data_IF_939907281265
#
_entry.id   IF_939907281265
#
_cell.length_a   1.000
_cell.length_b   1.000
_cell.length_c   1.000
_cell.angle_alpha   90.00
_cell.angle_beta   90.00
_cell.angle_gamma   90.00
#
_symmetry.space_group_name_H-M   'P 1'
#
loop_
_entity.id
_entity.type
_entity.pdbx_description
1 polymer ?
#
# COMPACT_ATOMS: atom_id res chain seq x y z
N UNK A 1 0.49 -42.69 18.46
CA UNK A 1 1.24 -42.19 17.20
C UNK A 1 1.70 -41.37 17.13
N UNK A 2 2.69 -40.56 17.94
CA UNK A 2 3.18 -39.20 17.96
C UNK A 2 3.96 -38.81 16.64
N UNK A 3 3.51 -37.87 16.08
CA UNK A 3 4.05 -36.80 14.95
C UNK A 3 5.20 -36.29 15.42
N UNK A 4 6.18 -36.32 15.51
CA UNK A 4 7.39 -35.89 15.68
C UNK A 4 8.09 -34.78 14.23
N UNK A 5 6.99 -33.63 14.40
CA UNK A 5 7.19 -32.93 13.39
C UNK A 5 8.82 -32.62 13.24
N UNK A 6 9.52 -33.17 12.14
CA UNK A 6 11.21 -32.57 12.49
C UNK A 6 11.65 -31.17 12.12
N UNK A 7 12.09 -30.61 13.11
CA UNK A 7 12.53 -29.02 13.05
C UNK A 7 13.44 -28.89 11.87
N UNK A 8 12.90 -29.19 10.87
CA UNK A 8 13.56 -28.49 9.38
C UNK A 8 13.97 -27.48 9.91
N UNK A 9 15.94 -27.07 10.22
CA UNK A 9 16.25 -26.14 10.15
C UNK A 9 16.10 -25.25 9.16
N UNK A 10 15.55 -23.90 8.67
CA UNK A 10 15.38 -23.20 7.87
C UNK A 10 16.24 -22.93 6.93
N UNK A 11 16.09 -22.99 5.46
CA UNK A 11 17.31 -22.92 4.77
C UNK A 11 18.21 -21.18 4.90
N UNK A 12 19.01 -21.34 4.92
CA UNK A 12 19.85 -20.00 4.98
C UNK A 12 20.90 -19.70 3.56
N UNK A 13 20.65 -18.25 3.20
CA UNK A 13 21.53 -17.98 2.11
C UNK A 13 23.38 -17.93 2.06
N UNK A 14 23.07 -17.76 3.39
CA UNK A 14 24.82 -17.98 3.63
C UNK A 14 25.31 -19.89 3.52
N UNK A 15 24.45 -20.09 3.15
CA UNK A 15 25.22 -21.49 2.84
C UNK A 15 25.44 -21.82 1.15
N UNK A 16 24.96 -21.15 0.45
CA UNK A 16 25.20 -20.80 -1.14
C UNK A 16 26.26 -19.66 -0.83
N UNK A 17 27.19 -19.41 -0.22
CA UNK A 17 27.91 -18.25 0.03
C UNK A 17 27.78 -16.48 0.01
N UNK A 18 26.13 -16.65 0.13
CA UNK A 18 25.69 -14.98 0.00
C UNK A 18 25.68 -14.91 1.29
N UNK A 19 26.67 -13.89 2.08
CA UNK A 19 26.94 -13.17 3.34
C UNK A 19 26.09 -11.63 3.07
N UNK A 20 25.74 -11.36 4.05
CA UNK A 20 25.42 -9.91 4.23
C UNK A 20 24.01 -9.39 4.41
N UNK A 21 23.11 -10.48 3.92
CA UNK A 21 21.56 -10.14 3.76
C UNK A 21 20.79 -10.89 4.36
N UNK A 22 21.31 -11.21 6.04
CA UNK A 22 20.40 -12.13 6.57
C UNK A 22 19.00 -11.16 7.32
N UNK A 23 19.11 -9.72 6.97
CA UNK A 23 17.84 -9.00 7.29
C UNK A 23 16.90 -9.19 6.11
N UNK A 24 17.62 -8.94 4.89
CA UNK A 24 16.28 -9.47 4.12
C UNK A 24 16.29 -10.43 3.09
N UNK A 25 16.45 -11.41 4.12
CA UNK A 25 16.84 -13.05 2.99
C UNK A 25 15.44 -13.42 3.37
N UNK A 26 14.62 -12.86 4.09
CA UNK A 26 13.69 -13.68 4.49
C UNK A 26 12.80 -13.38 3.26
N UNK A 27 12.84 -11.64 2.61
CA UNK A 27 11.82 -11.41 1.86
C UNK A 27 12.11 -11.68 0.52
N UNK A 28 13.69 -12.37 -0.06
CA UNK A 28 14.30 -12.91 -1.04
C UNK A 28 13.58 -13.85 -0.83
N UNK A 29 13.17 -14.84 -0.22
CA UNK A 29 12.70 -16.31 -0.11
C UNK A 29 11.29 -16.28 0.02
N UNK A 30 10.60 -15.40 -0.11
CA UNK A 30 8.99 -14.71 -0.01
C UNK A 30 8.47 -14.07 -1.79
N UNK A 31 10.32 -13.73 -2.28
CA UNK A 31 9.71 -13.67 -3.77
C UNK A 31 9.76 -14.67 -4.22
N UNK A 32 10.88 -16.04 -4.16
CA UNK A 32 10.31 -17.39 -4.53
C UNK A 32 9.27 -17.78 -4.23
N UNK A 33 8.68 -17.76 -3.25
CA UNK A 33 7.25 -18.68 -3.03
C UNK A 33 6.04 -18.06 -3.76
N UNK A 34 6.09 -16.65 -3.83
CA UNK A 34 5.23 -15.98 -4.79
C UNK A 34 5.54 -16.02 -6.15
N UNK A 35 6.77 -16.14 -6.76
CA UNK A 35 7.22 -16.15 -8.02
C UNK A 35 6.73 -14.84 -8.25
N UNK A 36 5.97 -13.76 -8.14
CA UNK A 36 6.19 -12.12 -8.43
C UNK A 36 7.35 -11.64 -8.87
N UNK A 37 7.62 -10.22 -9.25
CA UNK A 37 8.40 -9.38 -9.55
C UNK A 37 9.23 -9.35 -8.41
N UNK A 38 10.66 -9.34 -8.56
CA UNK A 38 11.69 -8.55 -7.12
C UNK A 38 12.48 -7.47 -7.76
N UNK A 39 13.00 -6.42 -7.22
CA UNK A 39 13.77 -5.29 -7.54
C UNK A 39 14.73 -5.25 -6.36
N UNK A 40 15.94 -5.35 -6.89
CA UNK A 40 17.00 -5.07 -5.94
C UNK A 40 17.27 -3.62 -6.25
N UNK A 41 17.50 -2.77 -5.19
CA UNK A 41 17.94 -1.48 -5.31
C UNK A 41 19.46 -1.41 -4.52
N UNK A 42 20.73 -1.14 -5.07
CA UNK A 42 21.83 -0.26 -4.40
C UNK A 42 23.21 -0.29 -4.74
N UNK A 43 24.24 0.21 -4.51
CA UNK A 43 25.11 0.15 -4.98
C UNK A 43 25.69 -0.87 -5.90
N UNK A 44 27.06 -0.36 -7.01
CA UNK A 44 27.69 -0.61 -7.87
C UNK A 44 28.67 -1.54 -6.96
N UNK A 45 28.86 -3.15 -6.98
CA UNK A 45 29.86 -4.00 -6.21
C UNK A 45 28.89 -4.75 -5.25
N UNK A 46 27.72 -4.44 -5.02
CA UNK A 46 26.92 -4.57 -3.78
C UNK A 46 26.25 -6.21 -3.49
N UNK A 47 26.89 -7.04 -5.28
CA UNK A 47 26.13 -8.28 -5.01
C UNK A 47 25.28 -8.62 -5.40
N UNK A 48 24.37 -7.95 -5.71
CA UNK A 48 22.92 -8.30 -6.41
C UNK A 48 22.52 -8.88 -7.50
N UNK A 49 24.00 -9.08 -8.63
CA UNK A 49 23.90 -9.78 -9.84
C UNK A 49 23.84 -11.49 -9.17
N UNK A 50 24.67 -11.70 -8.24
CA UNK A 50 25.41 -12.89 -7.27
C UNK A 50 23.93 -13.23 -6.70
N UNK A 51 23.88 -12.85 -5.64
CA UNK A 51 22.55 -12.44 -5.07
C UNK A 51 21.18 -13.05 -5.89
N UNK A 52 21.01 -12.71 -7.25
CA UNK A 52 20.13 -13.26 -7.82
C UNK A 52 20.46 -14.47 -8.97
N UNK A 53 21.43 -14.60 -9.61
CA UNK A 53 22.07 -15.77 -10.00
C UNK A 53 21.73 -17.01 -9.01
N UNK A 54 22.73 -17.20 -7.63
CA UNK A 54 22.75 -18.19 -7.06
C UNK A 54 21.07 -19.09 -6.67
N UNK A 55 20.05 -17.98 -6.58
CA UNK A 55 19.12 -19.06 -6.28
C UNK A 55 18.28 -19.74 -7.41
N UNK A 56 19.23 -18.87 -8.79
CA UNK A 56 18.52 -19.92 -10.15
C UNK A 56 19.33 -20.99 -10.35
N UNK A 57 20.54 -21.16 -10.18
CA UNK A 57 21.61 -21.93 -9.94
C UNK A 57 21.04 -23.03 -9.22
N UNK A 58 20.75 -23.08 -7.71
CA UNK A 58 20.50 -23.37 -6.91
C UNK A 58 19.11 -24.44 -7.01
N UNK A 59 18.27 -24.12 -7.69
CA UNK A 59 17.25 -24.11 -8.50
C UNK A 59 17.24 -24.88 -9.77
N UNK A 60 17.89 -24.74 -10.19
CA UNK A 60 18.22 -25.71 -11.82
C UNK A 60 17.95 -25.32 -12.82
N UNK A 61 17.35 -23.73 -12.63
CA UNK A 61 17.02 -22.92 -13.49
C UNK A 61 17.32 -22.48 -15.54
N UNK A 62 16.51 -22.66 -16.18
CA UNK A 62 16.88 -22.06 -17.12
C UNK A 62 17.48 -20.15 -17.08
N UNK A 63 18.43 -19.86 -16.82
CA UNK A 63 18.59 -18.74 -15.95
C UNK A 63 19.36 -17.93 -17.30
N UNK A 64 18.89 -16.21 -17.63
CA UNK A 64 19.05 -15.60 -18.21
C UNK A 64 19.56 -14.39 -17.80
N UNK A 65 20.45 -13.67 -17.84
CA UNK A 65 21.21 -12.62 -17.43
C UNK A 65 20.99 -11.34 -18.18
N UNK A 66 20.19 -10.21 -18.68
CA UNK A 66 20.69 -9.38 -19.34
C UNK A 66 20.82 -7.95 -18.89
N UNK A 67 21.77 -6.87 -18.95
CA UNK A 67 21.99 -6.08 -18.77
C UNK A 67 21.23 -4.92 -19.58
N UNK A 68 19.96 -4.02 -19.33
CA UNK A 68 19.35 -3.03 -19.66
C UNK A 68 19.81 -2.29 -20.34
N UNK A 69 21.38 -1.52 -20.17
CA UNK A 69 21.92 -0.81 -20.86
C UNK A 69 22.53 -0.88 -22.03
N UNK A 70 22.83 -2.63 -22.31
CA UNK A 70 23.39 -2.75 -23.57
C UNK A 70 21.93 -3.56 -24.33
N UNK A 71 21.30 -4.31 -23.94
CA UNK A 71 20.58 -5.33 -24.78
C UNK A 71 19.97 -4.34 -25.40
N UNK A 72 20.10 -5.11 -26.58
CA UNK A 72 19.38 -4.96 -27.81
C UNK A 72 17.78 -5.41 -28.07
N UNK A 73 16.64 -5.05 -28.54
CA UNK A 73 15.55 -6.25 -28.55
C UNK A 73 16.05 -7.64 -29.58
N UNK A 74 16.77 -7.54 -30.57
CA UNK A 74 17.03 -8.69 -31.15
C UNK A 74 17.79 -9.67 -30.56
N UNK A 75 18.20 -9.19 -29.77
CA UNK A 75 19.39 -10.38 -28.67
C UNK A 75 18.58 -10.85 -27.71
N UNK A 76 17.24 -9.93 -27.39
CA UNK A 76 15.97 -11.02 -26.58
C UNK A 76 15.41 -11.62 -26.95
N UNK A 77 15.18 -11.14 -28.60
CA UNK A 77 13.62 -11.69 -29.14
C UNK A 77 14.44 -12.90 -30.21
N UNK A 78 15.92 -12.76 -30.82
CA UNK A 78 16.30 -13.36 -31.88
C UNK A 78 15.99 -12.27 -33.33
N UNK A 79 16.35 -13.16 -34.29
CA UNK A 79 16.79 -12.46 -35.59
C UNK A 79 15.36 -12.34 -36.30
N UNK A 80 15.08 -11.28 -37.02
CA UNK A 80 13.08 -11.56 -37.84
C UNK A 80 14.39 -13.07 -39.10
N UNK A 81 13.40 -13.18 -39.23
CA UNK A 81 14.26 -14.13 -40.62
C UNK A 81 12.81 -14.71 -41.07
N UNK A 82 12.79 -14.45 -42.74
CA UNK A 82 11.82 -15.17 -43.55
C UNK A 82 11.66 -16.30 -43.50
N UNK A 83 10.33 -17.00 -43.17
CA UNK A 83 9.98 -18.54 -43.38
C UNK A 83 10.47 -19.51 -44.31
N UNK A 84 10.88 -20.34 -44.81
CA UNK A 84 11.23 -21.12 -46.17
C UNK A 84 10.58 -21.01 -46.99
N UNK A 85 8.85 -20.80 -46.96
CA UNK A 85 7.17 -20.64 -47.52
C UNK A 85 7.19 -18.84 -47.85
N UNK A 86 7.99 -18.29 -47.15
CA UNK A 86 8.08 -16.87 -47.16
C UNK A 86 6.14 -16.10 -47.01
N UNK A 87 5.63 -17.10 -46.16
CA UNK A 87 4.32 -16.56 -45.68
C UNK A 87 4.23 -15.88 -44.16
N UNK A 88 5.37 -15.59 -43.53
CA UNK A 88 5.70 -15.61 -42.72
C UNK A 88 6.91 -15.00 -42.39
N UNK A 89 6.98 -14.19 -40.98
CA UNK A 89 8.57 -14.22 -40.35
C UNK A 89 8.38 -15.14 -39.00
N UNK A 90 9.58 -15.65 -39.34
CA UNK A 90 10.15 -16.68 -37.69
C UNK A 90 11.01 -15.66 -37.35
N UNK A 91 11.32 -16.35 -35.64
CA UNK A 91 13.12 -15.64 -35.42
C UNK A 91 13.61 -16.67 -35.24
N UNK A 92 15.10 -16.22 -35.34
CA UNK A 92 15.92 -17.12 -35.11
C UNK A 92 16.72 -17.19 -33.76
N UNK A 93 16.00 -17.96 -32.73
CA UNK A 93 16.66 -18.10 -31.68
C UNK A 93 17.88 -18.24 -31.32
N UNK A 94 18.41 -17.86 -30.59
CA UNK A 94 20.01 -18.12 -29.80
C UNK A 94 19.41 -18.61 -28.50
N UNK A 95 20.95 -19.41 -28.00
CA UNK A 95 20.74 -19.74 -26.19
C UNK A 95 21.03 -18.29 -25.87
N UNK A 96 20.73 -17.07 -26.25
CA UNK A 96 20.49 -15.76 -25.42
C UNK A 96 19.36 -15.50 -25.15
N UNK A 97 17.99 -15.82 -26.44
CA UNK A 97 17.08 -15.20 -26.04
C UNK A 97 15.89 -15.93 -25.47
N UNK A 98 14.99 -15.08 -24.93
CA UNK A 98 13.69 -15.28 -23.35
C UNK A 98 13.27 -16.59 -23.75
N UNK A 99 13.17 -17.42 -24.97
CA UNK A 99 12.06 -18.14 -25.33
C UNK A 99 11.86 -19.46 -24.24
N UNK A 100 13.19 -19.69 -23.93
CA UNK A 100 13.57 -20.92 -23.30
C UNK A 100 13.32 -20.94 -21.74
N UNK A 101 13.41 -19.23 -21.49
CA UNK A 101 14.33 -18.94 -19.98
C UNK A 101 12.87 -19.91 -18.99
N UNK A 102 13.07 -19.92 -17.69
CA UNK A 102 13.05 -20.45 -16.57
C UNK A 102 12.75 -18.97 -15.58
N UNK A 103 13.86 -18.54 -15.47
CA UNK A 103 14.13 -17.13 -14.93
C UNK A 103 15.16 -16.16 -15.60
N UNK A 104 14.96 -14.63 -15.42
CA UNK A 104 15.04 -13.71 -15.71
C UNK A 104 15.80 -12.69 -15.39
N UNK A 105 16.94 -12.22 -15.05
CA UNK A 105 17.87 -10.65 -14.25
C UNK A 105 17.74 -10.36 -15.68
N UNK A 106 17.04 -9.11 -14.93
CA UNK A 106 17.75 -7.45 -16.04
C UNK A 106 18.37 -6.51 -14.80
N UNK A 107 19.45 -6.42 -15.56
CA UNK A 107 20.28 -5.52 -14.43
C UNK A 107 20.66 -4.43 -14.98
N UNK A 108 20.26 -3.32 -14.16
CA UNK A 108 20.76 -2.12 -14.30
C UNK A 108 19.40 -1.06 -15.18
N UNK A 109 18.28 -2.01 -14.67
CA UNK A 109 17.50 -1.32 -15.41
C UNK A 109 16.34 0.53 -15.08
N UNK A 110 16.98 1.00 -14.51
CA UNK A 110 17.57 2.88 -14.41
C UNK A 110 18.54 3.19 -15.49
N UNK A 111 19.20 2.85 -16.11
CA UNK A 111 20.27 2.87 -17.52
C UNK A 111 19.73 2.92 -18.30
N UNK A 112 18.78 2.34 -18.25
CA UNK A 112 18.00 2.33 -20.08
C UNK A 112 16.71 3.46 -20.81
N UNK A 113 16.96 3.82 -21.75
CA UNK A 113 15.60 5.07 -21.99
C UNK A 113 14.16 4.59 -21.58
N UNK A 114 13.28 5.59 -21.64
CA UNK A 114 11.85 4.98 -21.19
C UNK A 114 11.46 3.82 -21.97
N UNK A 115 11.63 4.22 -23.59
CA UNK A 115 11.33 2.93 -24.43
C UNK A 115 11.74 1.97 -24.49
N UNK A 116 12.52 1.37 -23.97
CA UNK A 116 13.17 0.25 -23.19
C UNK A 116 12.91 -0.36 -22.60
N UNK A 117 12.73 0.11 -21.62
CA UNK A 117 12.15 0.33 -20.40
C UNK A 117 10.59 -0.49 -20.29
N UNK A 118 9.81 0.18 -20.71
CA UNK A 118 8.74 -0.35 -21.05
C UNK A 118 8.72 -1.67 -21.70
N UNK A 119 9.45 -2.05 -22.96
CA UNK A 119 9.25 -3.28 -23.53
C UNK A 119 9.93 -4.30 -22.52
N UNK A 120 10.61 -4.38 -21.99
CA UNK A 120 11.33 -4.84 -20.82
C UNK A 120 10.60 -5.51 -19.32
N UNK A 121 9.31 -4.22 -18.87
CA UNK A 121 8.86 -4.73 -18.40
C UNK A 121 7.21 -5.52 -18.54
N UNK A 122 6.61 -5.35 -19.78
CA UNK A 122 6.36 -6.64 -20.60
C UNK A 122 6.73 -7.97 -19.89
N UNK A 123 7.85 -7.77 -20.23
CA UNK A 123 8.20 -9.30 -19.67
C UNK A 123 8.68 -9.43 -18.39
N UNK A 124 8.75 -8.84 -17.75
CA UNK A 124 8.83 -8.50 -16.20
C UNK A 124 8.05 -9.31 -15.66
N UNK A 125 6.50 -8.55 -15.79
CA UNK A 125 5.31 -8.38 -15.32
C UNK A 125 4.02 -8.85 -15.98
N UNK A 126 3.97 -9.38 -17.26
CA UNK A 126 3.28 -10.14 -18.21
C UNK A 126 3.84 -11.39 -18.56
N UNK A 127 4.57 -11.64 -18.75
CA UNK A 127 5.65 -12.92 -18.86
C UNK A 127 5.83 -12.71 -20.48
N UNK A 128 5.42 -11.43 -20.98
CA UNK A 128 5.36 -11.64 -22.48
C UNK A 128 6.32 -10.94 -23.37
N UNK A 129 6.30 -11.23 -24.17
CA UNK A 129 7.44 -10.23 -25.32
C UNK A 129 6.75 -10.49 -26.77
N UNK A 130 6.38 -9.15 -27.23
CA UNK A 130 5.77 -9.14 -28.66
C UNK A 130 4.60 -9.21 -28.48
N UNK A 131 4.09 -9.56 -26.77
CA UNK A 131 2.37 -9.57 -27.30
C UNK A 131 2.32 -11.24 -26.73
N UNK A 132 3.49 -12.07 -27.35
CA UNK A 132 3.19 -13.88 -26.78
C UNK A 132 3.98 -13.88 -25.43
N UNK A 133 3.13 -14.88 -24.96
CA UNK A 133 3.43 -15.53 -23.60
C UNK A 133 4.36 -16.11 -23.26
N UNK A 134 5.46 -16.33 -22.48
CA UNK A 134 6.39 -17.08 -22.07
C UNK A 134 5.46 -17.98 -21.34
N UNK A 135 5.39 -19.29 -21.40
CA UNK A 135 5.12 -20.33 -20.63
C UNK A 135 6.20 -20.44 -19.45
N UNK A 136 7.60 -20.70 -19.53
CA UNK A 136 8.40 -21.42 -18.78
C UNK A 136 8.80 -20.71 -17.87
N UNK A 137 8.62 -18.99 -17.41
CA UNK A 137 9.11 -18.21 -17.20
C UNK A 137 8.40 -17.97 -16.23
N UNK A 138 9.23 -18.65 -14.97
CA UNK A 138 8.94 -18.57 -13.50
C UNK A 138 9.06 -17.14 -12.97
N UNK A 139 10.33 -16.99 -12.69
CA UNK A 139 11.08 -15.82 -11.83
C UNK A 139 11.47 -14.57 -12.89
N UNK A 140 10.97 -13.21 -12.51
CA UNK A 140 11.45 -11.96 -12.99
C UNK A 140 12.23 -11.29 -11.69
N UNK A 141 13.27 -10.97 -12.29
CA UNK A 141 13.98 -10.19 -11.41
C UNK A 141 14.85 -8.86 -11.97
N UNK A 142 15.09 -7.60 -11.08
CA UNK A 142 15.53 -6.72 -11.67
C UNK A 142 16.44 -6.14 -10.40
N UNK A 143 17.42 -5.51 -11.30
CA UNK A 143 18.15 -4.41 -10.00
C UNK A 143 19.03 -3.31 -10.65
N UNK A 144 18.98 -2.12 -9.75
CA UNK A 144 19.28 -1.09 -10.07
C UNK A 144 19.69 -0.16 -9.38
N UNK A 145 20.92 0.30 -9.71
CA UNK A 145 21.61 1.67 -8.49
C UNK A 145 20.20 2.54 -8.09
N UNK A 146 20.52 2.87 -6.81
CA UNK A 146 19.68 3.69 -6.08
C UNK A 146 19.88 5.49 -7.15
N UNK A 147 18.04 5.79 -7.64
CA UNK A 147 18.17 7.30 -8.16
C UNK A 147 17.81 7.98 -7.18
N UNK A 148 18.45 9.31 -7.21
CA UNK A 148 17.95 10.38 -5.88
C UNK A 148 19.34 11.75 -6.40
N UNK A 149 19.02 12.61 -6.08
CA UNK A 149 19.48 13.80 -5.60
C UNK A 149 20.63 13.72 -4.49
N UNK A 150 21.82 14.23 -4.60
CA UNK A 150 22.85 14.64 -3.37
C UNK A 150 22.63 13.89 -2.59
N UNK A 151 22.94 13.14 -2.00
CA UNK A 151 23.34 12.51 -0.58
C UNK A 151 24.96 12.57 -0.54
N UNK A 152 25.68 12.48 -1.44
CA UNK A 152 27.24 11.79 -1.65
C UNK A 152 28.12 12.37 -2.52
N UNK A 153 27.45 13.43 -3.63
CA UNK A 153 27.93 14.07 -4.48
C UNK A 153 28.71 13.29 -5.57
N UNK A 154 28.56 11.97 -6.03
CA UNK A 154 28.49 10.99 -6.96
C UNK A 154 27.03 10.81 -7.67
N UNK A 155 26.05 11.50 -7.98
CA UNK A 155 25.21 11.10 -8.75
C UNK A 155 25.37 10.36 -9.43
N UNK A 156 24.77 9.12 -9.67
CA UNK A 156 25.54 8.27 -10.94
C UNK A 156 24.90 8.95 -12.39
N UNK A 157 26.05 9.73 -12.85
CA UNK A 157 25.16 10.39 -14.28
C UNK A 157 25.14 9.00 -15.24
N UNK A 158 23.79 9.21 -15.78
CA UNK A 158 22.50 8.07 -16.35
C UNK A 158 21.89 7.22 -15.72
N UNK A 159 21.60 7.01 -14.72
CA UNK A 159 20.52 6.39 -13.58
C UNK A 159 19.13 7.20 -13.30
N UNK A 160 18.11 6.98 -14.49
CA UNK A 160 16.75 7.61 -14.16
C UNK A 160 15.79 6.58 -13.63
N UNK A 161 14.99 7.70 -12.32
CA UNK A 161 14.14 6.83 -11.89
C UNK A 161 13.00 6.29 -12.73
N UNK A 162 12.67 5.37 -12.16
CA UNK A 162 11.54 4.15 -12.85
C UNK A 162 10.21 5.10 -12.67
N UNK A 163 9.34 4.70 -13.80
CA UNK A 163 7.93 5.30 -14.01
C UNK A 163 6.66 5.13 -12.30
N UNK A 164 6.45 5.62 -11.83
CA UNK A 164 5.41 4.91 -10.33
C UNK A 164 4.60 4.00 -11.08
N UNK A 165 4.16 4.07 -12.12
CA UNK A 165 3.14 3.18 -12.77
C UNK A 165 4.13 1.80 -12.81
N UNK A 166 5.17 1.55 -13.09
CA UNK A 166 6.32 0.61 -13.42
C UNK A 166 6.68 0.14 -12.37
N UNK A 167 7.06 0.56 -11.37
CA UNK A 167 7.45 0.55 -9.81
C UNK A 167 6.61 -0.65 -9.20
N UNK A 168 5.21 0.18 -9.12
CA UNK A 168 4.21 -0.29 -8.32
C UNK A 168 3.91 -1.67 -9.15
N UNK A 169 4.75 -2.37 -10.21
CA UNK A 169 4.74 -3.62 -10.50
C UNK A 169 5.25 -4.74 -9.77
N UNK A 170 6.66 -4.34 -9.23
CA UNK A 170 7.48 -5.52 -8.65
C UNK A 170 6.85 -5.11 -6.82
N UNK A 171 6.78 -6.69 -6.76
CA UNK A 171 5.79 -7.07 -5.69
C UNK A 171 6.84 -6.75 -4.40
N UNK A 172 8.23 -6.66 -4.38
CA UNK A 172 8.93 -6.52 -3.80
C UNK A 172 10.38 -5.50 -4.36
N UNK A 173 10.31 -4.28 -3.05
CA UNK A 173 11.45 -3.44 -3.57
C UNK A 173 12.85 -3.56 -2.71
N UNK A 174 13.65 -4.03 -3.01
CA UNK A 174 14.69 -3.95 -1.55
C UNK A 174 15.71 -3.96 -2.27
N UNK A 175 16.15 -2.32 -0.95
CA UNK A 175 17.38 -1.94 -0.39
C UNK A 175 18.59 -3.06 0.03
N UNK A 176 19.13 -3.38 -1.18
CA UNK A 176 20.68 -3.86 -0.36
C UNK A 176 21.45 -3.67 0.19
N UNK A 177 21.71 -4.00 1.57
CA UNK A 177 23.10 -3.18 2.31
C UNK A 177 24.22 -2.68 1.49
N UNK A 178 24.90 -1.77 1.98
CA UNK A 178 26.23 -1.67 1.15
C UNK A 178 27.71 -2.35 2.45
N UNK A 179 28.55 -2.17 1.77
CA UNK A 179 29.70 -2.45 3.05
C UNK A 179 29.99 -1.92 4.22
N UNK A 180 29.79 -0.55 4.24
CA UNK A 180 29.64 -0.36 5.32
C UNK A 180 28.64 -0.27 6.68
N UNK A 181 27.38 -0.98 6.02
CA UNK A 181 26.39 -1.34 6.77
C UNK A 181 26.50 -2.69 7.34
N UNK A 182 27.56 -3.82 7.17
CA UNK A 182 27.56 -4.97 6.90
C UNK A 182 28.89 -5.02 8.48
N UNK A 183 28.53 -6.00 9.29
CA UNK A 183 28.99 -6.27 10.38
C UNK A 183 30.69 -6.60 10.01
N UNK A 184 31.99 -7.16 11.25
CA UNK A 184 33.39 -7.60 10.37
C UNK A 184 33.02 -9.14 10.24
N UNK A 185 31.85 -9.54 10.87
CA UNK A 185 32.05 -10.69 10.56
C UNK A 185 31.88 -11.41 9.30
N UNK A 186 30.97 -10.52 8.32
CA UNK A 186 30.24 -10.52 7.29
C UNK A 186 31.48 -10.28 6.25
N UNK A 187 32.30 -8.99 6.69
CA UNK A 187 33.42 -8.88 5.90
C UNK A 187 34.20 -9.70 5.59
N UNK A 188 34.82 -10.62 6.54
CA UNK A 188 35.88 -11.88 7.03
C UNK A 188 35.16 -12.65 5.57
N UNK A 189 33.61 -12.99 5.88
CA UNK A 189 33.38 -13.69 5.56
C UNK A 189 33.24 -13.70 3.90
N UNK A 190 32.68 -12.16 3.24
CA UNK A 190 32.91 -12.32 1.91
C UNK A 190 34.19 -12.19 1.76
N UNK A 191 35.72 -11.77 2.62
CA UNK A 191 36.86 -11.73 2.12
C UNK A 191 37.40 -13.27 1.96
N UNK A 192 36.63 -14.13 2.69
CA UNK A 192 37.49 -15.50 2.62
C UNK A 192 36.69 -16.54 2.14
N UNK A 193 35.78 -16.14 1.11
CA UNK A 193 34.22 -17.06 0.60
C UNK A 193 35.50 -17.29 -1.12
N UNK A 194 35.08 -18.40 -0.68
CA UNK A 194 36.21 -19.47 -2.20
C UNK A 194 34.97 -19.54 -3.51
N UNK A 195 35.65 -19.24 -4.41
CA UNK A 195 34.64 -18.58 -5.62
C UNK A 195 33.41 -19.96 -6.09
N UNK A 196 33.51 -21.36 -5.71
CA UNK A 196 32.53 -22.49 -5.34
C UNK A 196 32.81 -23.02 -4.73
N UNK A 197 31.57 -23.56 -3.98
CA UNK A 197 31.19 -24.36 -4.44
C UNK A 197 29.55 -24.40 -3.64
N UNK A 198 28.46 -24.31 -3.86
CA UNK A 198 27.11 -24.42 -2.92
C UNK A 198 27.38 -25.63 -1.95
N UNK A 199 27.34 -25.37 -0.85
CA UNK A 199 27.35 -26.56 0.13
C UNK A 199 26.58 -27.67 -0.23
N UNK A 200 26.79 -28.55 -0.10
CA UNK A 200 26.14 -29.96 -0.50
C UNK A 200 24.81 -30.26 0.59
N UNK A 201 23.84 -30.01 -0.52
CA UNK A 201 22.47 -30.35 -0.21
C UNK A 201 21.46 -28.92 -0.17
N UNK A 202 22.10 -27.62 -0.19
CA UNK A 202 21.47 -26.50 0.07
C UNK A 202 20.68 -26.36 -1.04
N UNK A 203 20.82 -26.97 -2.47
CA UNK A 203 19.59 -26.58 -3.22
C UNK A 203 18.44 -28.13 -3.10
N UNK A 204 18.84 -29.21 -2.63
CA UNK A 204 18.25 -30.12 -1.97
C UNK A 204 16.69 -29.56 -1.36
N UNK A 205 17.56 -28.65 0.11
CA UNK A 205 17.09 -28.38 0.83
C UNK A 205 16.27 -26.99 0.36
N UNK A 206 16.76 -26.47 -0.40
CA UNK A 206 15.62 -24.76 -0.79
C UNK A 206 14.59 -25.69 -1.79
N UNK A 207 14.72 -26.74 -2.63
CA UNK A 207 13.61 -27.10 -3.18
C UNK A 207 12.86 -27.24 -2.11
N UNK A 208 13.25 -28.14 -1.53
CA UNK A 208 12.13 -29.12 -0.01
C UNK A 208 11.14 -27.98 0.65
N UNK A 209 12.11 -26.66 0.73
CA UNK A 209 11.01 -26.04 2.19
C UNK A 209 10.29 -24.71 0.83
N UNK A 210 10.65 -25.09 -0.10
CA UNK A 210 9.98 -24.03 -1.53
C UNK A 210 8.84 -24.73 -1.94
N UNK A 211 8.56 -26.11 -1.55
CA UNK A 211 7.26 -26.66 -1.81
C UNK A 211 6.40 -26.57 -0.41
N UNK A 212 6.94 -26.86 0.55
CA UNK A 212 6.32 -26.40 1.95
C UNK A 212 5.77 -24.97 2.02
N UNK A 213 6.56 -24.14 1.45
CA UNK A 213 6.21 -22.50 1.94
C UNK A 213 5.21 -22.20 0.46
N UNK A 214 5.12 -22.57 -0.30
CA UNK A 214 4.05 -22.45 -1.59
C UNK A 214 2.79 -23.15 -1.07
N UNK A 215 2.93 -24.63 -0.27
CA UNK A 215 1.55 -24.85 0.00
C UNK A 215 0.99 -23.84 1.13
N UNK A 216 1.88 -23.59 2.14
CA UNK A 216 1.64 -22.62 3.37
C UNK A 216 0.62 -21.55 2.72
N UNK A 217 1.73 -20.85 2.07
CA UNK A 217 1.41 -19.43 0.73
C UNK A 217 -0.05 -19.98 0.38
N UNK A 218 -0.74 -20.47 -0.53
CA UNK A 218 -1.56 -20.87 -1.27
C UNK A 218 -2.72 -21.30 0.17
N UNK A 219 -2.61 -21.69 1.16
CA UNK A 219 -3.61 -21.69 2.04
C UNK A 219 -4.09 -20.28 2.72
N UNK A 220 -3.12 -19.43 2.93
CA UNK A 220 -3.27 -18.45 3.27
C UNK A 220 -3.56 -16.93 2.03
N UNK A 221 -3.38 -17.41 0.66
CA UNK A 221 -4.00 -16.08 -0.32
C UNK A 221 -5.42 -17.08 -0.60
N UNK A 222 -5.69 -18.19 -0.43
CA UNK A 222 -7.14 -18.56 -0.77
C UNK A 222 -8.02 -17.91 0.34
N UNK A 223 -7.44 -17.92 1.80
CA UNK A 223 -8.80 -17.21 2.42
C UNK A 223 -7.21 -15.97 3.47
N UNK A 224 -7.19 -15.09 3.23
CA UNK A 224 -6.60 -14.40 3.91
C UNK A 224 -7.24 -14.19 5.12
N UNK A 225 -6.56 -14.32 6.16
CA UNK A 225 -7.06 -13.71 7.77
C UNK A 225 -7.34 -11.98 7.75
N UNK A 226 -8.43 -11.86 8.80
CA UNK A 226 -9.04 -10.39 8.39
C UNK A 226 -8.23 -9.48 9.28
N UNK A 227 -7.52 -9.82 10.52
CA UNK A 227 -6.40 -9.36 10.68
C UNK A 227 -5.60 -9.02 10.01
N UNK A 228 -4.75 -9.26 8.88
CA UNK A 228 -3.85 -9.45 7.98
C UNK A 228 -4.54 -8.20 6.71
N UNK A 229 -5.86 -8.17 6.34
CA UNK A 229 -6.46 -7.30 5.35
C UNK A 229 -6.65 -5.95 6.07
N UNK A 230 -7.14 -6.21 7.44
CA UNK A 230 -7.26 -4.56 8.22
C UNK A 230 -6.08 -3.88 8.32
N UNK A 231 -5.24 -4.94 8.77
CA UNK A 231 -3.79 -4.08 8.79
C UNK A 231 -2.91 -3.25 7.11
N UNK A 232 -3.60 -4.00 6.09
CA UNK A 232 -3.41 -3.49 5.26
C UNK A 232 -3.97 -2.01 4.18
N UNK A 233 -5.36 -2.39 5.27
CA UNK A 233 -6.16 -1.22 4.73
C UNK A 233 -5.82 0.41 5.93
N UNK A 234 -5.03 -0.43 6.97
CA UNK A 234 -4.92 0.76 8.15
C UNK A 234 -3.82 1.71 7.66
N UNK A 235 -2.73 0.48 7.42
CA UNK A 235 -1.68 1.05 6.64
C UNK A 235 -1.27 2.01 5.29
N UNK A 236 -2.31 1.56 4.41
CA UNK A 236 -2.72 2.60 2.87
C UNK A 236 -3.13 4.15 3.53
N UNK A 237 -4.45 3.75 4.43
CA UNK A 237 -4.85 5.01 4.91
C UNK A 237 -3.30 6.30 5.81
N UNK A 238 -3.18 5.60 6.72
CA UNK A 238 -2.12 5.80 7.44
C UNK A 238 -1.16 6.82 6.38
N UNK A 239 -0.32 5.54 5.64
CA UNK A 239 0.49 6.41 4.48
C UNK A 239 -0.11 7.45 3.90
N UNK A 240 -0.95 7.83 3.33
CA UNK A 240 -2.01 8.20 2.56
C UNK A 240 -2.13 9.97 3.31
N UNK A 241 -2.68 9.57 4.61
CA UNK A 241 -2.50 10.94 5.75
C UNK A 241 -0.90 11.54 5.68
N UNK A 242 -0.18 10.51 5.57
CA UNK A 242 1.45 11.58 5.66
C UNK A 242 1.68 11.81 4.11
N UNK A 243 0.75 11.65 3.31
CA UNK A 243 0.98 12.05 1.46
C UNK A 243 1.64 10.87 1.03
N UNK A 244 1.27 9.89 0.99
CA UNK A 244 2.06 8.46 0.33
C UNK A 244 0.66 7.95 0.23
N UNK A 245 0.43 8.25 -1.32
CA UNK A 245 -0.63 7.18 -2.14
C UNK A 245 -0.56 5.85 -1.48
N UNK A 246 -0.91 5.45 -1.51
CA UNK A 246 -0.73 3.73 -2.07
C UNK A 246 -2.20 2.92 -2.61
N UNK A 247 -1.71 2.14 -3.81
CA UNK A 247 -2.67 1.96 -5.10
C UNK A 247 -3.59 1.08 -4.28
N UNK A 248 -4.41 0.43 -5.09
CA UNK A 248 -5.30 -0.79 -4.85
C UNK A 248 -4.76 -2.14 -4.82
N UNK A 249 -4.01 -1.80 -5.61
CA UNK A 249 -2.88 -3.18 -6.00
C UNK A 249 -1.91 -3.52 -5.36
N UNK A 250 -1.45 -2.41 -5.08
CA UNK A 250 -0.32 -2.54 -3.44
C UNK A 250 -0.96 -2.77 -2.09
N UNK A 251 -2.31 -2.43 -2.34
CA UNK A 251 -3.21 -3.28 -0.73
C UNK A 251 -2.89 -4.17 -1.13
N UNK A 252 -3.60 -4.91 -2.36
CA UNK A 252 -3.34 -6.75 -2.84
C UNK A 252 -2.55 -7.09 -2.25
N UNK A 253 -1.29 -6.60 -3.02
CA UNK A 253 0.11 -7.16 -3.08
C UNK A 253 0.44 -7.63 -1.39
N UNK A 254 0.27 -6.55 -1.03
CA UNK A 254 1.08 -6.67 0.74
C UNK A 254 0.43 -7.53 1.24
N UNK A 255 -0.86 -7.82 1.15
CA UNK A 255 -1.40 -8.93 1.64
C UNK A 255 -0.60 -10.03 1.09
N UNK A 256 -0.73 -10.88 -0.16
CA UNK A 256 0.20 -11.35 -0.54
C UNK A 256 1.60 -11.87 -0.48
N UNK A 257 2.51 -10.46 0.10
CA UNK A 257 3.82 -10.27 0.52
C UNK A 257 3.79 -10.74 2.05
N UNK A 258 2.97 -10.43 2.59
CA UNK A 258 2.88 -10.44 4.23
C UNK A 258 2.57 -12.55 4.51
N UNK A 259 1.65 -13.09 3.46
CA UNK A 259 1.79 -14.07 3.77
C UNK A 259 2.54 -15.04 3.07
N UNK A 260 3.68 -14.80 2.26
CA UNK A 260 4.96 -15.43 1.45
C UNK A 260 5.99 -15.14 2.74
N UNK A 261 5.74 -14.06 3.28
CA UNK A 261 6.92 -13.62 4.47
C UNK A 261 6.64 -14.50 5.63
N UNK A 262 5.00 -15.24 6.10
CA UNK A 262 4.82 -15.89 7.03
C UNK A 262 4.73 -17.21 6.25
N UNK A 263 4.69 -17.48 5.74
CA UNK A 263 5.18 -19.00 5.29
C UNK A 263 6.73 -19.52 4.99
N UNK A 264 7.75 -18.23 4.62
CA UNK A 264 9.25 -18.83 4.94
C UNK A 264 9.50 -18.65 6.06
N UNK A 265 8.80 -17.78 7.31
CA UNK A 265 9.34 -17.64 8.58
C UNK A 265 8.40 -18.80 9.98
N UNK A 266 7.80 -19.39 9.27
CA UNK A 266 7.48 -20.75 9.80
C UNK A 266 5.70 -20.26 10.18
N UNK A 267 4.99 -19.54 10.04
CA UNK A 267 3.38 -19.26 10.17
C UNK A 267 3.30 -18.43 11.67
N UNK A 268 4.59 -17.45 12.21
CA UNK A 268 4.07 -17.16 13.10
C UNK A 268 3.88 -15.51 12.33
N UNK A 269 2.40 -14.86 13.59
CA UNK A 269 2.57 -13.81 13.04
C UNK A 269 2.97 -12.55 14.08
N UNK A 270 4.64 -12.56 13.81
CA UNK A 270 5.09 -11.41 14.61
C UNK A 270 4.79 -10.32 14.06
N UNK A 271 5.34 -9.21 14.92
CA UNK A 271 4.91 -7.56 14.46
C UNK A 271 6.12 -7.58 13.11
N UNK A 272 7.19 -7.93 13.49
CA UNK A 272 8.73 -7.80 12.98
C UNK A 272 8.23 -8.15 11.23
N UNK A 273 7.49 -9.31 11.48
CA UNK A 273 7.56 -10.41 9.86
C UNK A 273 6.36 -9.01 9.04
N UNK A 274 5.81 -8.31 9.63
CA UNK A 274 4.86 -7.67 9.14
C UNK A 274 5.32 -5.87 8.97
N UNK A 275 6.39 -4.93 9.51
CA UNK A 275 7.19 -4.42 9.61
C UNK A 275 7.84 -5.06 8.06
N UNK A 276 8.65 -5.70 7.97
CA UNK A 276 9.84 -6.03 7.44
C UNK A 276 8.45 -6.20 6.00
N UNK A 277 7.60 -6.61 5.76
CA UNK A 277 6.21 -6.89 4.55
C UNK A 277 6.23 -5.32 4.02
N UNK A 278 5.71 -4.72 5.48
CA UNK A 278 5.28 -3.06 5.28
C UNK A 278 6.84 -2.43 4.25
N UNK A 279 8.03 -2.16 4.50
CA UNK A 279 8.85 -1.69 4.36
C UNK A 279 9.74 -1.77 2.99
N UNK A 280 9.62 -3.67 2.41
CA UNK A 280 10.17 -3.91 1.19
C UNK A 280 8.94 -4.02 0.31
N UNK A 281 7.74 -3.91 0.59
CA UNK A 281 6.62 -3.92 -0.41
C UNK A 281 6.29 -2.24 -0.94
N UNK A 282 7.01 -1.20 -0.42
CA UNK A 282 6.61 0.18 -0.93
C UNK A 282 7.62 0.74 -1.99
N UNK A 283 7.25 0.84 -2.86
CA UNK A 283 7.90 1.13 -4.36
C UNK A 283 8.36 2.36 -4.32
N UNK A 284 8.06 3.16 -3.60
CA UNK A 284 8.45 4.86 -3.50
C UNK A 284 10.00 4.79 -3.55
N UNK A 285 11.04 4.01 -3.58
CA UNK A 285 12.13 4.48 -3.51
C UNK A 285 13.01 3.94 -4.88
N UNK A 286 12.17 3.39 -5.65
CA UNK A 286 12.54 3.27 -6.93
C UNK A 286 12.12 4.21 -7.99
N UNK A 287 11.25 5.71 -7.57
CA UNK A 287 10.97 6.48 -8.45
C UNK A 287 12.08 7.59 -7.92
N UNK A 288 12.70 7.68 -6.74
CA UNK A 288 13.53 8.61 -5.83
C UNK A 288 12.87 9.60 -4.90
N UNK A 289 11.25 8.79 -4.37
CA UNK A 289 10.78 9.06 -3.37
C UNK A 289 10.70 8.38 -1.87
N UNK A 290 11.76 9.32 -1.21
CA UNK A 290 12.33 8.34 0.19
C UNK A 290 11.01 8.78 1.13
N UNK A 291 10.85 7.28 1.71
CA UNK A 291 9.51 7.72 3.00
C UNK A 291 10.52 7.62 4.22
N UNK A 292 10.58 8.52 5.09
CA UNK A 292 11.40 8.32 6.32
C UNK A 292 10.90 7.33 7.18
N UNK A 293 11.41 6.34 7.68
CA UNK A 293 11.84 5.41 8.41
C UNK A 293 10.92 5.67 9.82
N UNK A 294 10.64 6.44 10.51
CA UNK A 294 9.35 6.88 11.31
C UNK A 294 8.23 6.82 10.79
N UNK A 295 8.17 7.46 9.83
CA UNK A 295 6.54 7.70 8.87
C UNK A 295 6.11 6.27 8.84
N UNK A 296 7.19 5.34 8.07
CA UNK A 296 6.71 3.89 8.15
C UNK A 296 6.25 3.23 9.35
N UNK A 297 7.32 3.31 10.73
CA UNK A 297 7.26 2.84 11.63
C UNK A 297 5.71 3.26 12.48
N UNK A 298 5.17 4.49 12.01
CA UNK A 298 3.86 5.05 12.72
C UNK A 298 3.06 4.64 12.10
N UNK A 299 3.00 4.39 10.60
CA UNK A 299 1.84 3.81 10.25
C UNK A 299 1.88 1.81 10.47
N UNK A 300 2.76 1.60 10.09
CA UNK A 300 3.28 0.23 10.88
C UNK A 300 2.56 -0.34 12.04
N UNK A 301 2.75 0.61 13.06
CA UNK A 301 2.25 0.65 14.76
C UNK A 301 1.11 0.69 15.18
N UNK A 302 0.51 1.90 14.35
CA UNK A 302 -1.47 1.71 14.50
C UNK A 302 -1.64 1.12 13.71
N UNK A 303 -1.30 0.57 12.77
CA UNK A 303 -2.05 -0.67 11.82
C UNK A 303 -2.03 -2.16 12.64
N UNK A 304 -0.94 -2.42 13.43
CA UNK A 304 -0.55 -3.22 14.33
C UNK A 304 -1.62 -3.63 15.36
N UNK A 305 -1.49 -2.49 16.03
CA UNK A 305 -2.45 -2.53 17.22
C UNK A 305 -3.90 -2.57 16.85
N UNK A 306 -4.28 -1.60 16.05
CA UNK A 306 -5.54 -1.75 15.92
C UNK A 306 -6.00 -2.97 15.43
N UNK A 307 -5.39 -3.54 14.31
CA UNK A 307 -6.00 -4.84 13.49
C UNK A 307 -5.63 -6.08 14.82
N UNK A 308 -4.88 -5.80 15.64
CA UNK A 308 -5.25 -6.46 16.97
C UNK A 308 -6.39 -6.51 18.10
N UNK A 309 -7.00 -5.67 17.93
CA UNK A 309 -8.15 -5.53 18.83
C UNK A 309 -9.35 -6.14 18.39
N UNK A 310 -10.14 -6.12 19.37
CA UNK A 310 -11.50 -7.37 18.72
C UNK A 310 -12.53 -6.99 19.33
N UNK A 311 -13.83 -7.72 19.47
CA UNK A 311 -15.26 -7.07 19.98
C UNK A 311 -15.30 -5.42 19.73
N UNK A 312 -15.86 -4.73 21.20
CA UNK A 312 -16.02 -3.88 21.15
C UNK A 312 -14.87 -2.03 20.88
N UNK A 313 -13.81 -2.83 21.32
CA UNK A 313 -12.46 -1.91 20.95
C UNK A 313 -12.52 -2.03 19.59
N UNK A 314 -12.38 -3.18 19.03
CA UNK A 314 -12.35 -2.84 17.15
C UNK A 314 -13.20 -1.90 16.68
N UNK A 315 -14.66 -2.45 16.88
CA UNK A 315 -15.95 -1.55 16.43
C UNK A 315 -15.56 0.13 17.44
N UNK A 316 -14.95 0.21 17.86
CA UNK A 316 -14.93 1.92 18.11
C UNK A 316 -13.60 2.68 17.41
N UNK A 317 -12.51 1.37 17.36
CA UNK A 317 -11.67 1.81 16.49
C UNK A 317 -11.74 2.47 15.03
N UNK A 318 -12.89 0.93 14.47
CA UNK A 318 -12.88 0.82 13.00
C UNK A 318 -14.01 2.39 12.82
N UNK A 319 -14.68 2.94 13.93
CA UNK A 319 -15.64 3.95 14.12
C UNK A 319 -14.91 4.85 13.78
N UNK A 320 -13.82 5.34 14.75
CA UNK A 320 -13.02 6.60 14.43
C UNK A 320 -12.56 6.55 13.45
N UNK A 321 -11.83 5.76 12.92
CA UNK A 321 -10.99 5.35 11.15
C UNK A 321 -12.03 5.46 10.56
N UNK A 322 -13.69 5.85 10.57
CA UNK A 322 -14.16 5.85 9.40
C UNK A 322 -13.95 7.58 8.98
N UNK A 323 -14.17 7.75 7.39
CA UNK A 323 -14.18 9.24 7.21
C UNK A 323 -15.86 9.64 6.90
N UNK A 324 -16.26 8.84 6.25
CA UNK A 324 -17.91 9.42 6.10
C UNK A 324 -18.94 9.24 6.59
N UNK A 325 -19.31 10.30 7.07
CA UNK A 325 -20.54 10.57 8.11
C UNK A 325 -21.54 9.14 7.73
N UNK A 326 -22.15 8.86 6.58
CA UNK A 326 -23.26 8.20 6.36
C UNK A 326 -22.46 6.56 7.14
N UNK A 327 -21.48 6.27 6.64
CA UNK A 327 -20.69 4.95 7.24
C UNK A 327 -21.05 4.66 8.77
N UNK A 328 -20.62 5.88 9.18
CA UNK A 328 -20.52 6.28 10.93
C UNK A 328 -21.53 6.09 11.32
N UNK A 329 -22.67 6.32 10.49
CA UNK A 329 -23.66 6.55 10.97
C UNK A 329 -25.10 5.11 10.74
N UNK A 330 -24.28 4.10 9.51
CA UNK A 330 -24.85 2.58 9.12
C UNK A 330 -24.14 2.20 10.91
N UNK A 331 -23.51 2.53 10.92
CA UNK A 331 -22.49 1.69 12.19
C UNK A 331 -23.25 2.26 13.10
N UNK A 332 -23.33 2.72 13.94
CA UNK A 332 -24.79 3.23 14.99
C UNK A 332 -26.01 2.62 14.67
N UNK A 333 -26.42 2.54 13.69
CA UNK A 333 -27.70 2.27 13.04
C UNK A 333 -27.50 0.34 13.53
N UNK A 334 -27.01 -0.31 13.15
CA UNK A 334 -26.72 -1.51 12.80
C UNK A 334 -25.46 -2.45 13.57
N UNK A 335 -24.57 -1.91 13.55
CA UNK A 335 -23.24 -2.53 13.62
C UNK A 335 -22.79 -2.12 14.96
N UNK A 336 -23.43 -1.65 15.81
CA UNK A 336 -23.07 -1.43 16.95
C UNK A 336 -23.07 -1.84 18.21
N UNK A 337 -22.48 -2.61 18.93
CA UNK A 337 -22.29 -3.68 19.89
C UNK A 337 -23.06 -3.27 20.98
N UNK A 338 -23.62 -2.22 21.84
CA UNK A 338 -23.99 -2.23 23.02
C UNK A 338 -24.12 -0.40 22.85
N UNK A 339 -25.42 0.13 23.25
CA UNK A 339 -25.52 1.28 23.93
C UNK A 339 -24.28 2.59 24.28
N UNK A 340 -23.30 1.61 25.25
CA UNK A 340 -22.43 2.42 25.63
C UNK A 340 -20.99 2.64 25.10
N UNK A 341 -20.90 1.82 24.30
CA UNK A 341 -19.91 1.33 23.31
C UNK A 341 -20.44 2.62 22.36
N UNK A 342 -21.67 2.72 21.68
CA UNK A 342 -22.07 4.01 20.75
C UNK A 342 -22.00 5.36 21.35
N UNK A 343 -22.40 5.25 22.68
CA UNK A 343 -22.44 6.51 23.66
C UNK A 343 -20.74 7.38 23.34
N UNK A 344 -19.72 6.00 24.06
CA UNK A 344 -18.67 6.47 24.22
C UNK A 344 -17.83 6.96 22.67
N UNK A 345 -18.59 6.11 21.39
CA UNK A 345 -18.29 6.62 20.08
C UNK A 345 -18.47 8.23 19.49
N UNK A 346 -19.81 8.15 19.83
CA UNK A 346 -20.37 9.89 19.41
C UNK A 346 -19.81 10.59 20.28
N UNK A 347 -19.74 10.43 21.70
CA UNK A 347 -18.56 11.63 22.42
C UNK A 347 -17.35 11.95 21.89
N UNK A 348 -16.63 10.95 22.00
CA UNK A 348 -15.28 11.51 21.06
C UNK A 348 -15.29 11.64 19.85
N UNK A 349 -15.98 11.00 18.81
CA UNK A 349 -15.66 12.25 17.32
C UNK A 349 -16.41 13.55 17.72
N UNK A 350 -17.42 13.60 18.85
CA UNK A 350 -17.87 15.41 18.91
C UNK A 350 -16.75 16.22 19.27
N UNK A 351 -15.72 15.42 20.42
CA UNK A 351 -14.24 16.51 20.81
C UNK A 351 -13.22 16.04 19.92
N UNK A 352 -13.16 14.91 18.93
CA UNK A 352 -11.61 15.05 18.14
C UNK A 352 -12.34 15.40 17.11
N UNK A 353 -13.40 15.75 16.39
CA UNK A 353 -13.40 16.39 14.67
C UNK A 353 -13.61 17.84 14.88
N UNK A 354 -13.44 18.70 14.38
CA UNK A 354 -13.72 20.01 14.18
C UNK A 354 -15.31 20.48 14.46
N UNK A 355 -14.66 21.52 15.07
CA UNK A 355 -16.15 21.57 15.53
C UNK A 355 -17.51 22.20 14.57
N UNK A 356 -16.84 22.25 13.12
CA UNK A 356 -17.70 22.65 12.22
C UNK A 356 -18.41 21.06 11.52
N UNK A 357 -17.69 19.71 11.02
CA UNK A 357 -17.70 18.86 11.54
C UNK A 357 -18.41 17.99 12.39
N UNK A 358 -18.21 18.37 13.93
CA UNK A 358 -18.97 17.94 14.72
C UNK A 358 -20.14 18.32 14.56
N UNK A 359 -20.70 19.73 14.33
CA UNK A 359 -21.81 20.47 14.30
C UNK A 359 -22.66 19.82 13.34
N UNK A 360 -22.46 19.80 12.12
CA UNK A 360 -22.40 19.01 10.91
C UNK A 360 -22.90 17.31 11.45
N UNK A 361 -22.58 16.71 12.17
CA UNK A 361 -22.64 15.47 12.39
C UNK A 361 -23.97 15.64 13.57
N UNK A 362 -23.91 15.92 14.73
CA UNK A 362 -25.10 16.10 15.21
C UNK A 362 -26.01 16.94 14.72
N UNK A 363 -25.94 17.78 13.83
CA UNK A 363 -27.25 17.84 13.66
C UNK A 363 -28.12 17.16 12.23
N UNK A 364 -27.39 16.33 11.71
CA UNK A 364 -28.39 15.57 10.69
C UNK A 364 -28.55 14.50 11.23
N UNK A 365 -27.93 13.85 12.62
CA UNK A 365 -28.05 12.61 13.09
C UNK A 365 -29.11 12.49 14.20
N UNK A 366 -29.27 13.73 15.06
CA UNK A 366 -29.70 14.21 16.65
C UNK A 366 -31.41 13.75 16.56
N UNK A 367 -32.27 14.47 14.95
CA UNK A 367 -33.53 13.81 14.78
C UNK A 367 -34.16 12.07 14.88
N UNK A 368 -32.65 11.12 14.22
CA UNK A 368 -32.91 9.57 14.18
C UNK A 368 -32.47 9.39 15.71
N UNK A 369 -31.29 9.91 16.43
CA UNK A 369 -31.00 9.81 18.19
C UNK A 369 -32.08 9.75 18.78
N UNK A 370 -32.90 10.83 18.62
CA UNK A 370 -34.24 10.97 19.25
C UNK A 370 -35.45 10.02 19.14
N UNK A 371 -35.28 9.62 18.03
CA UNK A 371 -36.19 8.27 17.67
C UNK A 371 -36.12 7.11 18.16
N UNK A 372 -34.70 7.09 18.70
CA UNK A 372 -34.30 5.69 19.34
C UNK A 372 -33.40 4.83 18.42
N UNK A 373 -33.37 5.21 16.94
CA UNK A 373 -32.51 4.40 15.96
C UNK A 373 -31.34 4.25 15.53
N UNK A 374 -30.85 4.71 17.15
CA UNK A 374 -29.39 5.00 17.78
C UNK A 374 -29.31 3.95 18.35
N UNK A 375 -27.68 3.30 18.37
CA UNK A 375 -27.77 2.26 19.53
C UNK A 375 -26.83 3.47 20.63
N UNK A 376 -27.37 4.06 21.04
CA UNK A 376 -26.82 4.99 21.97
C UNK A 376 -27.36 5.08 23.47
N UNK A 377 -26.41 5.30 24.18
CA UNK A 377 -27.30 5.60 25.73
C UNK A 377 -27.99 6.99 25.77
N UNK A 378 -28.81 7.30 26.51
CA UNK A 378 -29.51 9.09 26.86
C UNK A 378 -28.54 9.92 26.76
N UNK A 379 -26.91 9.69 27.30
CA UNK A 379 -25.83 10.55 27.65
C UNK A 379 -25.56 11.11 26.06
N UNK A 380 -25.15 9.74 25.00
CA UNK A 380 -24.80 10.05 23.90
C UNK A 380 -26.48 11.07 23.09
N UNK A 381 -27.29 10.82 23.46
CA UNK A 381 -28.61 11.46 22.76
C UNK A 381 -28.48 12.76 23.36
N UNK A 382 -27.97 13.11 24.83
CA UNK A 382 -28.27 14.52 25.20
C UNK A 382 -27.09 15.54 24.69
N UNK A 383 -25.59 14.59 24.26
CA UNK A 383 -24.80 15.03 23.65
C UNK A 383 -24.70 15.58 22.36
N UNK A 384 -25.18 14.64 21.37
CA UNK A 384 -25.76 15.38 20.07
C UNK A 384 -26.72 16.53 20.07
N UNK A 385 -27.81 16.15 21.02
CA UNK A 385 -29.29 17.25 21.37
C UNK A 385 -28.13 18.82 21.43
N UNK A 386 -26.90 19.06 22.84
CA UNK A 386 -26.30 19.45 22.41
C UNK A 386 -25.86 20.45 21.77
N UNK A 387 -25.26 19.47 20.99
CA UNK A 387 -24.50 20.34 20.10
C UNK A 387 -25.18 20.59 18.56
N UNK A 388 -26.76 19.94 18.35
CA UNK A 388 -27.47 20.07 16.87
C UNK A 388 -28.08 21.37 17.54
N UNK A 389 -28.53 21.05 19.08
CA UNK A 389 -29.55 22.81 19.10
C UNK A 389 -29.06 24.00 19.05
N UNK A 390 -27.52 24.09 19.56
CA UNK A 390 -26.49 25.17 18.78
C UNK A 390 -27.06 25.41 17.21
N UNK A 391 -27.32 24.43 16.28
CA UNK A 391 -27.67 24.98 15.04
C UNK A 391 -28.80 25.04 14.75
N UNK A 392 -29.89 24.56 15.37
CA UNK A 392 -30.97 24.60 15.08
C UNK A 392 -31.66 25.93 15.83
N UNK A 393 -31.61 26.23 17.17
CA UNK A 393 -32.18 27.72 17.37
C UNK A 393 -31.65 28.77 16.78
N UNK A 394 -30.60 28.67 16.10
CA UNK A 394 -29.56 30.10 14.50
C UNK A 394 -31.46 30.31 14.13
N UNK A 395 -32.20 31.37 14.57
CA UNK A 395 -33.63 32.02 14.57
C UNK A 395 -32.74 33.13 13.79
N UNK A 396 -33.21 33.15 12.34
CA UNK A 396 -32.66 35.10 12.21
C UNK A 396 -33.52 35.72 10.74
N UNK A 397 -33.73 37.13 10.89
CA UNK A 397 -33.71 37.62 9.50
C UNK A 397 -32.56 38.74 9.39
N UNK A 398 -31.72 38.78 7.92
CA UNK A 398 -30.63 39.30 8.00
C UNK A 398 -31.08 40.61 7.36
N UNK A 399 -31.15 41.70 8.14
CA UNK A 399 -31.32 42.93 7.10
C UNK A 399 -30.01 43.70 6.95
N UNK A 400 -29.40 43.15 5.61
CA UNK A 400 -27.93 43.64 5.73
C UNK A 400 -28.18 45.77 5.26
N UNK A 401 -27.63 46.63 5.63
CA UNK A 401 -27.28 47.89 5.14
C UNK A 401 -25.82 48.16 4.67
N UNK A 402 -25.89 48.36 3.60
CA UNK A 402 -24.36 48.95 2.90
C UNK A 402 -23.58 49.62 3.48
N UNK A 403 -22.49 49.42 4.32
CA UNK A 403 -21.96 50.42 4.60
C UNK A 403 -20.38 50.58 3.82
N UNK A 404 -19.50 51.10 2.93
CA UNK A 404 -18.68 50.91 1.92
C UNK A 404 -17.65 50.70 2.65
N UNK A 405 -17.42 50.05 3.90
CA UNK A 405 -16.35 49.68 4.41
C UNK A 405 -16.55 48.92 5.41
N UNK A 406 -16.13 47.36 4.34
CA UNK A 406 -15.31 46.16 5.28
C UNK A 406 -14.61 45.38 4.34
N UNK A 407 -13.10 45.94 4.61
CA UNK A 407 -12.22 45.20 3.79
C UNK A 407 -11.66 43.88 4.31
N UNK A 408 -12.89 43.10 5.14
CA UNK A 408 -12.57 41.61 5.89
C UNK A 408 -13.44 40.72 5.62
N UNK A 409 -13.01 40.00 4.70
CA UNK A 409 -13.96 38.50 4.10
C UNK A 409 -14.96 38.16 3.98
N UNK A 410 -15.93 38.71 5.32
CA UNK A 410 -17.34 38.30 6.04
C UNK A 410 -17.97 38.71 4.31
N UNK A 411 -17.72 39.36 3.66
CA UNK A 411 -18.55 39.91 2.38
C UNK A 411 -18.24 38.73 1.21
N UNK A 412 -17.25 38.08 1.58
CA UNK A 412 -17.05 36.69 0.17
C UNK A 412 -17.72 35.48 1.04
N UNK A 413 -17.62 35.14 1.91
CA UNK A 413 -18.41 34.12 2.81
C UNK A 413 -19.74 34.04 2.27
N UNK A 414 -20.21 35.38 2.51
CA UNK A 414 -22.26 35.13 2.47
C UNK A 414 -22.61 35.22 0.92
N UNK A 415 -21.05 35.66 0.08
CA UNK A 415 -21.78 35.74 -1.26
C UNK A 415 -21.97 34.35 -2.13
N UNK A 416 -20.48 33.25 -1.42
CA UNK A 416 -20.46 32.11 -1.24
C UNK A 416 -21.58 31.22 -1.02
N UNK A 417 -22.37 31.47 0.23
CA UNK A 417 -23.82 30.82 0.52
C UNK A 417 -24.55 30.67 -0.20
N UNK A 418 -24.92 32.22 -0.96
CA UNK A 418 -26.27 32.36 -1.79
C UNK A 418 -25.53 31.65 -3.12
N UNK A 419 -24.59 31.41 -3.72
CA UNK A 419 -24.29 30.59 -4.86
C UNK A 419 -24.04 29.63 -4.57
N UNK A 420 -23.93 29.00 -3.10
CA UNK A 420 -24.26 27.23 -3.19
C UNK A 420 -26.02 27.14 -2.87
N UNK A 421 -26.95 27.85 -2.34
CA UNK A 421 -28.29 28.00 -1.95
C UNK A 421 -28.91 28.21 -3.23
N UNK A 422 -28.66 29.22 -4.07
CA UNK A 422 -29.19 29.27 -5.43
C UNK A 422 -30.05 28.01 -6.22
N UNK A 423 -29.18 27.17 -6.31
CA UNK A 423 -29.27 26.16 -6.91
C UNK A 423 -30.36 24.98 -6.07
N UNK A 424 -30.44 25.15 -5.10
CA UNK A 424 -31.24 24.35 -4.26
C UNK A 424 -32.74 24.93 -3.86
N UNK A 425 -33.73 23.59 -3.82
CA UNK A 425 -35.23 23.72 -3.26
C UNK A 425 -35.45 22.71 -1.91
N UNK A 426 -36.54 23.22 -1.39
CA UNK A 426 -36.99 22.61 -0.36
C UNK A 426 -36.60 22.56 0.78
N UNK A 427 -36.46 21.29 1.82
CA UNK A 427 -35.94 21.00 2.47
C UNK A 427 -35.07 20.81 2.47
N UNK A 428 -34.15 20.48 1.41
CA UNK A 428 -32.65 20.62 1.54
C UNK A 428 -32.24 22.04 1.60
N UNK A 429 -32.40 22.74 0.87
CA UNK A 429 -32.14 24.14 0.89
C UNK A 429 -32.42 24.64 2.38
N UNK A 430 -33.36 24.45 3.00
CA UNK A 430 -33.62 24.86 4.57
C UNK A 430 -32.81 24.76 5.46
N UNK A 431 -32.63 23.05 5.15
CA UNK A 431 -31.06 22.44 6.43
C UNK A 431 -29.68 23.08 6.03
N UNK A 432 -29.49 23.21 4.87
CA UNK A 432 -28.02 24.00 4.40
C UNK A 432 -27.87 25.29 4.80
N UNK A 433 -28.85 26.33 4.50
CA UNK A 433 -29.22 27.06 5.15
C UNK A 433 -28.92 27.38 6.66
N UNK A 434 -29.70 26.90 7.61
CA UNK A 434 -29.14 26.56 8.59
C UNK A 434 -28.13 26.56 9.33
N UNK A 435 -27.70 25.17 8.59
CA UNK A 435 -26.01 24.60 9.27
C UNK A 435 -25.04 26.00 9.00
N UNK A 436 -25.21 26.38 7.74
CA UNK A 436 -24.34 27.56 6.94
C UNK A 436 -24.60 29.00 8.09
N UNK A 437 -25.55 29.41 8.41
CA UNK A 437 -26.03 30.18 9.40
C UNK A 437 -25.18 30.40 10.80
N UNK A 438 -25.45 29.08 11.46
CA UNK A 438 -24.43 28.70 12.75
C UNK A 438 -22.46 28.68 12.18
N UNK A 439 -22.72 28.29 11.27
CA UNK A 439 -21.11 28.46 11.06
C UNK A 439 -20.34 29.48 10.79
N UNK A 440 -21.17 30.41 9.90
CA UNK A 440 -21.03 32.01 9.59
C UNK A 440 -21.15 32.63 10.93
N UNK A 441 -21.88 32.94 11.76
CA UNK A 441 -22.01 33.27 12.96
C UNK A 441 -21.34 33.11 14.31
N UNK A 442 -20.44 31.84 13.97
CA UNK A 442 -19.15 31.36 15.03
C UNK A 442 -18.05 31.41 14.62
N UNK A 443 -17.73 32.09 13.65
CA UNK A 443 -16.54 32.24 12.97
C UNK A 443 -16.13 30.93 12.25
N UNK A 444 -16.71 30.10 12.08
CA UNK A 444 -16.57 28.61 11.28
C UNK A 444 -16.44 28.32 10.09
N UNK A 445 -16.28 29.30 9.15
CA UNK A 445 -16.98 29.08 7.47
C UNK A 445 -15.44 28.07 6.92
N UNK A 446 -16.62 27.19 6.71
CA UNK A 446 -15.34 25.88 6.05
C UNK A 446 -14.85 26.06 4.75
N UNK A 447 -13.78 25.65 4.26
CA UNK A 447 -12.92 26.19 2.99
C UNK A 447 -13.56 25.81 2.10
N UNK A 448 -14.90 24.32 2.15
CA UNK A 448 -15.00 24.09 1.12
C UNK A 448 -16.81 23.66 1.64
N UNK A 449 -17.19 24.52 1.55
CA UNK A 449 -18.62 24.59 1.41
C UNK A 449 -19.70 23.79 0.91
N UNK A 450 -19.18 23.68 -0.47
CA UNK A 450 -19.73 22.61 -1.71
C UNK A 450 -19.64 20.79 -0.69
N UNK A 451 -18.58 20.74 -0.75
CA UNK A 451 -18.15 19.44 0.26
C UNK A 451 -19.12 19.37 1.69
N UNK A 452 -19.22 20.48 2.21
CA UNK A 452 -19.98 20.24 3.67
C UNK A 452 -21.49 19.89 3.59
N UNK A 453 -21.97 20.41 2.56
CA UNK A 453 -23.78 20.51 1.74
C UNK A 453 -23.45 18.84 1.57
N UNK A 454 -22.68 18.69 0.55
CA UNK A 454 -22.94 16.98 0.31
C UNK A 454 -23.20 16.28 1.35
N UNK A 455 -21.87 16.21 2.04
CA UNK A 455 -22.00 15.41 3.30
C UNK A 455 -23.10 15.41 4.40
N UNK A 456 -23.40 16.87 4.41
CA UNK A 456 -24.90 16.55 4.90
C UNK A 456 -26.49 15.89 4.45
N UNK A 457 -26.67 16.00 3.23
CA UNK A 457 -27.10 15.93 2.48
C UNK A 457 -27.33 14.10 1.83
N UNK A 458 -26.03 13.93 2.21
CA UNK A 458 -25.75 12.55 2.04
C UNK A 458 -26.09 11.64 3.46
N UNK A 459 -25.99 12.23 4.38
CA UNK A 459 -26.43 11.65 5.77
C UNK A 459 -27.91 12.12 5.75
N UNK A 460 -28.33 12.66 5.56
CA UNK A 460 -29.89 13.00 5.89
C UNK A 460 -30.38 12.07 4.33
N UNK A 461 -29.92 11.93 3.48
CA UNK A 461 -30.94 10.86 2.38
C UNK A 461 -30.21 9.55 3.14
N UNK A 462 -28.99 9.04 3.22
CA UNK A 462 -28.91 8.02 4.05
C UNK A 462 -30.14 7.40 4.96
N UNK A 463 -29.91 8.50 6.32
CA UNK A 463 -31.11 8.27 6.87
C UNK A 463 -32.65 7.52 6.96
N UNK A 464 -32.97 8.62 5.77
CA UNK A 464 -34.13 8.51 5.11
C UNK A 464 -34.30 7.36 3.90
N UNK A 465 -33.35 6.71 3.72
CA UNK A 465 -33.22 5.34 3.08
C UNK A 465 -33.53 4.36 3.59
N UNK A 466 -33.13 4.91 5.32
CA UNK A 466 -33.82 3.85 7.01
C UNK A 466 -35.04 4.27 6.83
N UNK A 467 -35.73 5.40 6.32
CA UNK A 467 -37.49 5.49 7.13
C UNK A 467 -36.98 6.26 8.17
N UNK A 468 -36.09 6.77 8.61
CA UNK A 468 -35.42 7.65 9.58
C UNK A 468 -35.75 8.78 9.40
#
# INVERSE_FOLDING_TARGET
MSLRRSKQTPVKLEAAGIYGYEDIESVILASLVTADPLLLIGNCGTGKTFLLNSPSEALGLEHRHYNASLISFDDLVGFPFPAAEGSRIEYLQTPATVWGAESVLIDEISRCKPEHQNRLFSLVQERRVQGIKLDKLIYRWAAMNPCGLEQNGDSYEGSEPLDQALADRFAFVVEVPDWDEMSDKTHRAIACADEQTERPGFSSALRSQLESWRTAYSCMTARPDDRTVDYCLIVANELGRAGFRISPRRVRQLVKNIAALLAVRGNRREEKSFEMALTWSLPQRAWGVQISEHVIRSAHRTAWDSASLSGKQKWLNEFHLERRFPAKINRLVTGCPDPDTGTLAVTQLLANESKERAALFAYAVYPAALAGALNIGSEGVSDLGKAATAVIDVDWELKWKESQADANGRNRDWVRLQKLLDPMSGKRRERAAQLYNYLYINDMSPDDPVAVEEELNECVTYLSSLGL
#
